data_IF_133459181303
#
_entry.id   IF_133459181303
#
_cell.length_a   1.000
_cell.length_b   1.000
_cell.length_c   1.000
_cell.angle_alpha   90.00
_cell.angle_beta   90.00
_cell.angle_gamma   90.00
#
_symmetry.space_group_name_H-M   'P 1'
#
loop_
_entity.id
_entity.type
_entity.pdbx_description
1 polymer ?
#
# COMPACT_ATOMS: atom_id res chain seq x y z
N UNK A 1 -6.88 -17.01 -7.19
CA UNK A 1 -7.11 -15.39 -7.31
C UNK A 1 -5.80 -14.95 -8.03
N UNK A 2 -5.71 -13.89 -9.02
CA UNK A 2 -4.28 -13.16 -9.75
C UNK A 2 -4.00 -11.99 -9.13
N UNK A 3 -3.19 -11.70 -8.16
CA UNK A 3 -2.20 -10.88 -7.60
C UNK A 3 -2.10 -10.38 -8.84
N UNK A 4 -1.65 -10.01 -10.04
CA UNK A 4 -1.44 -9.04 -10.87
C UNK A 4 -3.05 -8.20 -10.72
N UNK A 5 -3.82 -8.75 -10.59
CA UNK A 5 -4.99 -7.44 -10.62
C UNK A 5 -4.75 -6.14 -9.37
N UNK A 6 -4.00 -6.84 -8.80
CA UNK A 6 -3.32 -5.18 -7.68
C UNK A 6 -2.52 -4.50 -8.71
N UNK A 7 -3.04 -2.56 -8.84
CA UNK A 7 -2.62 -1.92 -9.31
C UNK A 7 -1.29 -1.36 -8.84
N UNK A 8 -0.54 -2.40 -7.94
CA UNK A 8 0.66 -1.42 -7.37
C UNK A 8 1.33 -0.77 -8.31
N UNK A 9 1.08 0.47 -9.13
CA UNK A 9 1.76 0.99 -9.93
C UNK A 9 2.99 1.72 -9.42
N UNK A 10 4.27 0.88 -9.02
CA UNK A 10 5.56 0.52 -8.43
C UNK A 10 6.00 2.62 -8.99
N UNK A 11 5.92 2.92 -10.02
CA UNK A 11 6.68 4.58 -10.23
C UNK A 11 5.87 5.24 -9.29
N UNK A 12 4.39 5.08 -9.81
CA UNK A 12 3.62 6.18 -8.80
C UNK A 12 3.63 5.70 -7.02
N UNK A 13 3.82 4.24 -6.56
CA UNK A 13 4.48 4.38 -5.53
C UNK A 13 5.68 5.34 -4.89
N UNK A 14 6.54 4.83 -5.66
CA UNK A 14 7.86 5.32 -5.57
C UNK A 14 7.48 6.78 -5.45
N UNK A 15 7.14 7.58 -6.50
CA UNK A 15 6.63 8.93 -6.35
C UNK A 15 6.19 9.30 -5.61
N UNK A 16 4.98 8.47 -4.96
CA UNK A 16 4.53 8.96 -3.60
C UNK A 16 5.08 8.66 -2.22
N UNK A 17 6.18 7.80 -2.36
CA UNK A 17 6.85 7.89 -1.49
C UNK A 17 8.09 9.16 -1.02
N UNK A 18 8.52 9.49 -2.15
CA UNK A 18 9.36 10.53 -2.22
C UNK A 18 8.96 11.69 -1.95
N UNK A 19 7.29 12.26 -2.63
CA UNK A 19 6.65 13.25 -1.87
C UNK A 19 6.99 13.25 -0.04
N UNK A 20 6.18 11.91 -0.02
CA UNK A 20 6.11 11.92 1.76
C UNK A 20 7.13 11.81 2.80
N UNK A 21 8.70 11.50 2.02
CA UNK A 21 10.02 12.43 2.31
C UNK A 21 10.35 13.69 2.38
N UNK A 22 9.91 14.41 1.63
CA UNK A 22 10.09 15.64 0.65
C UNK A 22 9.58 16.49 2.18
N UNK A 23 8.00 16.12 2.45
CA UNK A 23 6.73 16.68 3.28
C UNK A 23 7.64 16.52 4.73
N UNK A 24 8.18 15.32 5.25
CA UNK A 24 8.73 15.18 6.39
C UNK A 24 10.01 16.14 6.74
N UNK A 25 10.72 16.16 5.74
CA UNK A 25 11.86 16.94 5.98
C UNK A 25 12.09 18.39 5.58
N UNK A 26 10.89 18.75 4.68
CA UNK A 26 10.93 19.91 3.96
C UNK A 26 9.75 20.95 4.82
N UNK A 27 9.26 20.28 5.63
CA UNK A 27 7.92 21.15 6.07
C UNK A 27 8.62 22.28 7.06
N UNK A 28 8.22 23.45 6.76
CA UNK A 28 8.54 24.58 7.88
C UNK A 28 8.20 24.71 9.32
N UNK A 29 8.86 25.17 10.12
CA UNK A 29 8.79 25.01 11.35
C UNK A 29 7.02 25.90 11.67
N UNK A 30 7.03 26.82 10.68
CA UNK A 30 5.61 27.22 10.86
C UNK A 30 4.15 27.30 10.05
N UNK A 31 4.51 25.65 9.66
CA UNK A 31 3.57 24.80 9.36
C UNK A 31 2.80 24.73 10.40
N UNK A 32 1.51 25.09 10.44
CA UNK A 32 -0.03 24.07 11.34
C UNK A 32 -0.05 23.17 10.55
N UNK A 33 -0.97 22.48 12.11
CA UNK A 33 -1.28 20.82 11.74
C UNK A 33 -1.95 20.62 10.36
N UNK A 34 -2.78 21.69 9.60
CA UNK A 34 -3.73 21.27 9.02
C UNK A 34 -3.02 21.46 7.19
N UNK A 35 -2.26 22.59 7.66
CA UNK A 35 -1.52 22.42 6.35
C UNK A 35 -0.48 21.51 6.22
N UNK A 36 0.22 20.59 7.11
CA UNK A 36 0.60 19.55 6.94
C UNK A 36 -0.05 18.61 6.64
N UNK A 37 -0.86 18.05 7.15
CA UNK A 37 -2.02 17.19 6.87
C UNK A 37 -2.91 17.06 5.24
N UNK A 38 -2.78 18.47 5.04
CA UNK A 38 -3.17 18.87 3.44
C UNK A 38 -2.11 17.91 2.92
N UNK A 39 -0.63 18.34 2.72
CA UNK A 39 0.16 17.93 2.02
C UNK A 39 0.66 16.62 1.90
N UNK A 40 0.30 16.03 3.31
CA UNK A 40 0.39 14.33 3.48
C UNK A 40 -0.61 13.53 2.52
N UNK A 41 -2.18 14.20 2.97
CA UNK A 41 -2.81 13.61 1.98
C UNK A 41 -2.70 13.77 0.48
N UNK A 42 -2.49 15.17 -0.47
CA UNK A 42 -1.90 15.07 -1.68
C UNK A 42 -0.71 14.14 -1.31
N UNK A 43 -0.39 13.86 -0.80
CA UNK A 43 1.12 12.67 -1.29
C UNK A 43 0.75 11.33 -1.76
N UNK A 44 -0.87 10.97 -1.29
CA UNK A 44 -1.37 9.93 -1.26
C UNK A 44 -0.88 8.37 -0.69
N UNK A 45 0.46 8.84 -0.20
CA UNK A 45 1.31 7.50 0.38
C UNK A 45 0.34 6.35 1.51
N UNK A 46 -0.25 7.03 2.60
CA UNK A 46 -1.55 6.67 2.89
C UNK A 46 -2.43 5.60 2.27
N UNK A 47 -3.08 6.29 0.98
CA UNK A 47 -3.75 5.85 0.56
C UNK A 47 -3.64 4.58 -0.40
N UNK A 48 -2.06 4.55 -0.17
CA UNK A 48 -1.74 3.26 -1.10
C UNK A 48 -1.57 2.27 -0.35
N UNK A 49 -1.13 2.64 1.06
CA UNK A 49 -0.75 1.84 2.33
C UNK A 49 -2.27 1.12 2.76
N UNK A 50 -2.94 2.07 2.67
CA UNK A 50 -4.59 1.73 3.15
C UNK A 50 -4.86 0.36 2.41
N UNK A 51 -4.82 0.87 0.79
CA UNK A 51 -5.08 0.05 -0.19
C UNK A 51 -4.28 -1.98 -0.36
N UNK A 52 -2.96 -1.82 0.20
CA UNK A 52 -2.80 -3.15 0.14
C UNK A 52 -3.10 -3.77 1.33
N UNK A 53 -3.08 -3.18 2.46
CA UNK A 53 -3.57 -3.60 3.64
C UNK A 53 -5.16 -4.47 3.24
N UNK A 54 -5.95 -3.60 2.81
CA UNK A 54 -7.01 -4.00 2.54
C UNK A 54 -7.30 -5.23 1.89
N UNK A 55 -6.59 -4.89 0.60
CA UNK A 55 -6.27 -5.94 -0.62
C UNK A 55 -6.01 -7.33 -0.02
N UNK A 56 -4.94 -7.43 1.31
CA UNK A 56 -4.36 -8.40 1.97
C UNK A 56 -5.28 -9.28 2.53
N UNK A 57 -6.26 -8.24 3.07
CA UNK A 57 -7.19 -9.13 4.00
C UNK A 57 -8.30 -9.33 3.50
N UNK A 58 -8.37 -8.60 2.39
CA UNK A 58 -9.30 -9.41 1.50
C UNK A 58 -9.47 -10.81 1.12
N UNK A 59 -7.92 -11.00 0.28
CA UNK A 59 -7.59 -12.63 -0.22
C UNK A 59 -7.48 -13.37 1.26
N UNK A 60 -6.74 -12.80 2.58
CA UNK A 60 -7.29 -13.76 3.51
C UNK A 60 -7.92 -14.36 4.08
N UNK A 61 -9.16 -13.39 3.64
CA UNK A 61 -10.70 -13.75 3.99
C UNK A 61 -10.94 -14.87 3.01
N UNK A 62 -11.03 -14.87 1.84
CA UNK A 62 -11.11 -15.43 0.98
C UNK A 62 -10.27 -16.61 0.90
N UNK A 63 -9.10 -16.84 1.28
CA UNK A 63 -8.50 -18.46 1.40
C UNK A 63 -8.88 -18.89 3.10
N UNK A 64 -9.35 -18.65 4.10
CA UNK A 64 -10.02 -18.61 5.14
C UNK A 64 -11.04 -19.66 4.84
N UNK A 65 -11.99 -19.08 3.74
CA UNK A 65 -13.36 -19.79 3.52
C UNK A 65 -13.63 -20.29 2.32
N UNK A 66 -12.54 -19.97 1.82
CA UNK A 66 -12.36 -21.04 -0.06
C UNK A 66 -11.18 -20.90 -0.22
N UNK A 67 -11.01 -22.43 -0.70
CA UNK A 67 -9.85 -23.56 -1.37
C UNK A 67 -9.50 -22.99 -2.41
N UNK A 68 -9.14 -21.58 -2.54
CA UNK A 68 -8.20 -21.01 -3.38
C UNK A 68 -6.95 -20.77 -3.70
N UNK A 69 -6.08 -21.03 -4.91
CA UNK A 69 -4.65 -20.75 -5.09
C UNK A 69 -4.41 -19.29 -5.50
N UNK A 70 -3.03 -18.68 -4.66
CA UNK A 70 -3.17 -17.43 -5.68
C UNK A 70 -1.87 -17.58 -6.25
N UNK A 71 -2.16 -17.00 -7.52
CA UNK A 71 -1.09 -17.15 -8.92
C UNK A 71 -0.61 -15.28 -8.82
N UNK A 72 1.02 -15.48 -9.12
CA UNK A 72 1.80 -14.16 -9.11
C UNK A 72 1.77 -14.16 -10.43
N UNK A 73 2.17 -12.54 -10.79
CA UNK A 73 3.02 -12.64 -12.55
C UNK A 73 4.07 -11.14 -11.96
N UNK A 74 3.70 -10.39 -10.47
CA UNK A 74 4.66 -9.50 -11.07
C UNK A 74 5.36 -9.66 -9.41
N UNK A 75 7.01 -10.05 -9.50
CA UNK A 75 7.66 -10.35 -8.67
C UNK A 75 7.36 -9.44 -6.96
N UNK A 76 7.39 -8.09 -7.66
CA UNK A 76 7.46 -7.02 -6.00
C UNK A 76 5.86 -7.46 -5.37
N UNK A 77 5.06 -7.35 -6.27
CA UNK A 77 3.73 -7.02 -5.95
C UNK A 77 3.05 -8.27 -5.64
N UNK A 78 3.31 -9.59 -5.43
CA UNK A 78 3.50 -10.61 -5.54
C UNK A 78 3.92 -10.98 -3.95
N UNK A 79 5.25 -10.69 -3.90
CA UNK A 79 6.01 -10.43 -2.43
C UNK A 79 5.10 -10.17 -1.61
N UNK A 80 4.88 -8.65 -1.65
CA UNK A 80 3.98 -7.55 -0.82
C UNK A 80 2.68 -8.34 -0.42
N UNK A 81 2.08 -8.86 -1.16
CA UNK A 81 0.70 -9.29 -1.08
C UNK A 81 1.04 -10.86 -0.28
N UNK A 82 1.90 -11.46 -1.32
CA UNK A 82 1.97 -13.36 0.05
C UNK A 82 2.45 -12.64 1.60
N UNK A 83 3.26 -11.59 1.67
CA UNK A 83 3.91 -11.60 3.20
C UNK A 83 3.15 -10.77 3.72
N UNK A 84 2.01 -9.83 3.59
CA UNK A 84 0.56 -9.28 4.47
C UNK A 84 -0.05 -10.47 4.62
N UNK A 85 -0.44 -11.07 3.40
CA UNK A 85 -1.40 -12.27 3.58
C UNK A 85 -0.86 -13.42 4.65
N UNK A 86 0.19 -13.39 4.58
CA UNK A 86 0.51 -14.47 5.65
C UNK A 86 0.56 -13.87 7.49
N UNK A 87 1.12 -12.65 7.30
CA UNK A 87 1.01 -11.99 8.58
C UNK A 87 -0.59 -12.46 8.53
N UNK A 88 -1.68 -12.02 8.20
CA UNK A 88 -3.17 -11.87 8.24
C UNK A 88 -3.71 -13.46 8.56
N UNK A 89 -2.99 -14.05 8.31
CA UNK A 89 -3.56 -15.72 8.45
C UNK A 89 -2.56 -16.06 9.44
N UNK A 90 -1.87 -15.98 10.16
CA UNK A 90 -1.06 -16.38 11.01
C UNK A 90 -1.26 -16.07 12.60
#
# INVERSE_FOLDING_TARGET
YNLSKFPCNLKRLQSSYEKLIEICITTPDDDDDDKWLTKLHACKWLKYVSKALHGAATLAKLLNFKNIELVGSDTDNSCLMSSLIQILLR
#
